data_IF_945291121365
#
_entry.id   IF_945291121365
#
_cell.length_a   1.000
_cell.length_b   1.000
_cell.length_c   1.000
_cell.angle_alpha   90.00
_cell.angle_beta   90.00
_cell.angle_gamma   90.00
#
_symmetry.space_group_name_H-M   'P 1'
#
loop_
_entity.id
_entity.type
_entity.pdbx_description
1 polymer ?
#
# COMPACT_ATOMS: atom_id res chain seq x y z
N UNK A 1 -29.67 26.30 5.14
CA UNK A 1 -28.36 26.40 6.42
C UNK A 1 -28.11 26.18 7.64
N UNK A 2 -29.57 26.22 8.72
CA UNK A 2 -29.49 25.74 9.83
C UNK A 2 -28.88 24.14 9.82
N UNK A 3 -29.59 23.05 9.38
CA UNK A 3 -29.16 22.15 9.20
C UNK A 3 -28.16 21.35 8.63
N UNK A 4 -27.46 22.38 8.39
CA UNK A 4 -26.20 22.03 7.37
C UNK A 4 -24.57 22.66 8.92
N UNK A 5 -25.43 23.55 9.54
CA UNK A 5 -24.00 24.10 10.30
C UNK A 5 -23.35 22.86 11.36
N UNK A 6 -24.46 22.31 11.84
CA UNK A 6 -23.97 20.97 12.70
C UNK A 6 -22.51 20.16 11.93
N UNK A 7 -23.23 19.82 10.87
CA UNK A 7 -22.18 18.76 9.82
C UNK A 7 -20.75 19.97 9.47
N UNK A 8 -20.81 21.15 9.36
CA UNK A 8 -19.74 22.00 9.36
C UNK A 8 -19.55 22.05 10.33
N UNK A 9 -19.94 22.17 11.46
CA UNK A 9 -18.81 22.30 13.28
C UNK A 9 -18.09 21.05 13.25
N UNK A 10 -18.71 19.76 12.79
CA UNK A 10 -18.23 18.55 13.47
C UNK A 10 -16.92 18.42 11.99
N UNK A 11 -17.48 18.69 10.91
CA UNK A 11 -16.06 18.25 10.20
C UNK A 11 -15.11 19.43 10.44
N UNK A 12 -15.59 20.57 10.65
CA UNK A 12 -14.33 21.56 11.07
C UNK A 12 -13.61 21.18 12.82
N UNK A 13 -13.92 20.41 13.64
CA UNK A 13 -13.63 19.46 14.67
C UNK A 13 -12.46 18.74 14.26
N UNK A 14 -13.00 17.68 13.56
CA UNK A 14 -12.16 16.92 12.68
C UNK A 14 -10.91 17.31 12.08
N UNK A 15 -11.11 18.19 11.50
CA UNK A 15 -9.88 19.07 10.84
C UNK A 15 -8.90 19.46 11.92
N UNK A 16 -9.33 20.56 12.79
CA UNK A 16 -8.13 20.84 14.02
C UNK A 16 -7.56 19.75 14.69
N UNK A 17 -8.74 18.84 14.57
CA UNK A 17 -8.39 17.73 15.95
C UNK A 17 -7.24 16.80 14.94
N UNK A 18 -6.88 17.11 14.25
CA UNK A 18 -5.81 16.45 13.01
C UNK A 18 -4.18 16.53 13.51
N UNK A 19 -4.12 17.75 13.95
CA UNK A 19 -2.73 17.83 14.15
C UNK A 19 -2.19 17.07 15.59
N UNK A 20 -3.03 17.56 16.43
CA UNK A 20 -3.31 16.70 17.80
C UNK A 20 -3.63 15.38 17.81
N UNK A 21 -3.93 15.02 16.61
CA UNK A 21 -4.12 13.19 17.11
C UNK A 21 -2.83 12.51 16.05
N UNK A 22 -1.82 13.76 15.03
CA UNK A 22 -0.66 13.32 14.59
C UNK A 22 -0.18 13.00 15.56
N UNK A 23 -0.14 14.46 16.74
CA UNK A 23 0.92 14.53 17.79
C UNK A 23 0.81 13.14 18.82
N UNK A 24 -0.22 13.04 19.28
CA UNK A 24 -0.71 12.17 19.96
C UNK A 24 0.05 10.46 20.23
N UNK A 25 -0.47 10.13 18.67
CA UNK A 25 0.17 8.86 17.84
C UNK A 25 1.50 8.99 17.35
N UNK A 26 2.48 10.28 17.41
CA UNK A 26 4.27 10.19 17.00
C UNK A 26 4.71 10.03 18.41
N UNK A 27 3.87 10.76 19.54
CA UNK A 27 4.59 9.78 20.99
C UNK A 27 4.14 8.65 21.58
N UNK A 28 3.03 7.94 21.20
CA UNK A 28 3.17 6.53 21.14
C UNK A 28 4.01 5.86 20.00
N UNK A 29 4.25 6.10 19.07
CA UNK A 29 4.95 5.68 18.65
C UNK A 29 6.53 5.89 19.26
N UNK A 30 6.83 6.82 18.88
CA UNK A 30 8.10 6.71 19.88
C UNK A 30 8.19 6.04 21.21
N UNK A 31 7.03 6.05 22.18
CA UNK A 31 7.15 4.86 23.34
C UNK A 31 7.86 3.46 23.00
N UNK A 32 6.61 3.25 21.89
CA UNK A 32 7.03 1.55 21.24
C UNK A 32 8.27 1.80 21.10
N UNK A 33 9.00 2.28 19.98
CA UNK A 33 10.22 2.92 19.50
C UNK A 33 11.39 2.19 20.59
N UNK A 34 11.26 2.91 21.87
CA UNK A 34 11.60 2.95 22.98
C UNK A 34 11.47 1.33 23.67
N UNK A 35 11.17 0.34 23.40
CA UNK A 35 10.85 -1.25 23.46
C UNK A 35 9.55 -1.41 24.38
N UNK A 36 8.96 -0.36 24.58
CA UNK A 36 7.32 -0.93 25.37
C UNK A 36 6.57 -1.47 24.07
N UNK A 37 5.73 -2.02 24.38
CA UNK A 37 4.56 -2.99 23.83
C UNK A 37 3.56 -1.72 23.61
N UNK A 38 2.52 -1.67 22.64
CA UNK A 38 1.42 -0.98 22.30
C UNK A 38 0.29 -0.69 23.32
N UNK A 39 0.28 -2.26 23.74
CA UNK A 39 -0.26 -2.08 24.55
C UNK A 39 -0.23 -2.10 26.73
N UNK A 40 0.92 -2.01 26.65
CA UNK A 40 1.82 -1.01 28.01
C UNK A 40 1.44 0.13 27.83
N UNK A 41 1.56 0.90 26.62
CA UNK A 41 1.47 2.25 26.42
C UNK A 41 -0.08 2.53 26.52
N UNK A 42 -1.27 1.48 26.11
CA UNK A 42 -2.71 2.21 26.24
C UNK A 42 -2.88 1.70 27.46
N UNK A 43 -2.63 0.81 28.36
CA UNK A 43 -3.26 0.83 29.41
C UNK A 43 -2.54 1.72 30.39
N UNK A 44 -1.27 2.17 29.83
CA UNK A 44 -1.44 3.78 30.82
C UNK A 44 -1.21 5.17 30.33
N UNK A 45 -1.95 4.93 29.13
CA UNK A 45 -3.10 6.42 28.78
C UNK A 45 -4.02 6.39 28.96
N UNK A 46 -4.78 5.23 28.31
CA UNK A 46 -6.04 5.17 29.03
C UNK A 46 -6.79 5.68 27.46
N UNK A 47 -7.98 4.86 26.99
CA UNK A 47 -8.66 6.11 25.64
C UNK A 47 -8.20 5.28 24.24
N UNK A 48 -7.09 4.63 24.66
CA UNK A 48 -6.56 3.54 22.93
C UNK A 48 -7.01 2.68 23.36
N UNK A 49 -7.21 2.16 21.73
CA UNK A 49 -7.75 0.23 21.04
C UNK A 49 -6.26 0.04 20.71
N UNK A 50 -6.03 -1.41 21.00
CA UNK A 50 -4.87 -1.61 20.87
C UNK A 50 -5.47 -2.73 20.33
N UNK A 51 -5.28 -2.78 18.42
CA UNK A 51 -5.87 -4.34 17.65
C UNK A 51 -4.75 -4.81 17.26
N UNK A 52 -4.48 -6.10 16.81
CA UNK A 52 -3.17 -6.67 15.55
C UNK A 52 -3.88 -7.16 14.60
N UNK A 53 -4.00 -5.94 13.94
CA UNK A 53 -4.29 -6.40 12.37
C UNK A 53 -3.66 -7.83 12.16
N UNK A 54 -4.40 -8.83 11.02
CA UNK A 54 -3.37 -10.19 10.68
C UNK A 54 -2.50 -10.12 10.00
N UNK A 55 -2.20 -11.25 9.15
CA UNK A 55 -1.45 -11.39 8.38
C UNK A 55 -2.01 -10.65 7.04
N UNK A 56 -1.60 -9.83 6.09
CA UNK A 56 -2.21 -8.88 4.83
C UNK A 56 -0.92 -8.29 3.94
N UNK A 57 -1.80 -8.44 3.09
CA UNK A 57 -0.71 -7.45 1.26
C UNK A 57 -1.31 -6.91 1.14
N UNK A 58 -0.77 -5.78 0.44
CA UNK A 58 -1.13 -4.26 0.55
C UNK A 58 -2.29 -4.53 -0.64
N UNK A 59 -2.26 -5.13 -1.45
CA UNK A 59 -3.52 -5.47 -2.39
C UNK A 59 -3.91 -7.05 -2.24
N UNK A 60 -5.32 -6.96 -2.67
CA UNK A 60 -5.99 -8.25 -2.55
C UNK A 60 -6.89 -8.55 -3.52
N UNK A 61 -7.41 -10.22 -3.91
CA UNK A 61 -8.38 -10.09 -5.23
C UNK A 61 -9.51 -10.55 -4.05
N UNK A 62 -9.26 -10.70 -2.71
CA UNK A 62 -10.33 -11.87 -1.72
C UNK A 62 -11.08 -12.65 -2.44
N UNK A 63 -11.77 -13.11 -2.67
CA UNK A 63 -12.94 -14.03 -3.72
C UNK A 63 -13.55 -14.16 -5.00
N UNK A 64 -12.69 -13.12 -5.46
CA UNK A 64 -12.70 -12.32 -6.69
C UNK A 64 -12.27 -13.51 -8.00
N UNK A 65 -13.20 -13.27 -9.24
CA UNK A 65 -12.59 -14.56 -9.98
C UNK A 65 -11.00 -13.99 -10.49
N UNK A 66 -10.45 -15.15 -10.78
CA UNK A 66 -9.28 -15.19 -11.83
C UNK A 66 -9.12 -13.76 -12.88
N UNK A 67 -8.33 -12.97 -13.23
CA UNK A 67 -8.32 -11.71 -13.89
C UNK A 67 -8.87 -10.61 -13.46
N UNK A 68 -9.68 -10.70 -12.28
CA UNK A 68 -10.37 -9.29 -11.53
C UNK A 68 -9.07 -8.73 -11.33
N UNK A 69 -8.88 -7.04 -11.66
CA UNK A 69 -7.99 -6.23 -10.82
C UNK A 69 -7.63 -6.70 -9.48
N UNK A 70 -6.85 -6.19 -8.84
CA UNK A 70 -6.70 -6.52 -7.22
C UNK A 70 -7.06 -5.12 -6.62
N UNK A 71 -7.57 -5.41 -5.54
CA UNK A 71 -7.72 -3.71 -4.82
C UNK A 71 -7.43 -3.71 -3.53
N UNK A 72 -7.45 -2.54 -2.84
CA UNK A 72 -6.81 -2.27 -1.71
C UNK A 72 -7.59 -3.35 -0.51
N UNK A 73 -6.22 -4.00 0.10
CA UNK A 73 -6.59 -4.60 1.36
C UNK A 73 -7.47 -3.63 2.64
N UNK A 74 -8.22 -4.70 3.06
CA UNK A 74 -9.29 -4.26 4.39
C UNK A 74 -8.66 -4.96 5.63
N UNK A 75 -7.98 -4.88 6.03
CA UNK A 75 -7.48 -5.62 7.31
C UNK A 75 -8.47 -5.42 8.49
N UNK A 76 -8.84 -6.35 9.42
CA UNK A 76 -9.70 -6.41 10.00
C UNK A 76 -8.56 -5.43 11.64
N UNK A 77 -9.81 -4.67 12.11
CA UNK A 77 -9.19 -3.81 12.65
C UNK A 77 -8.81 -2.52 12.05
N UNK A 78 -8.60 -2.12 11.14
CA UNK A 78 -8.54 -1.00 10.29
C UNK A 78 -9.50 -0.23 9.31
N UNK A 79 -9.74 0.97 9.94
CA UNK A 79 -10.63 1.29 9.18
C UNK A 79 -10.37 2.35 7.98
N UNK A 80 -10.83 2.32 6.85
CA UNK A 80 -10.46 2.74 5.77
C UNK A 80 -8.89 2.83 5.32
N UNK A 81 -7.69 1.78 6.07
CA UNK A 81 -6.47 2.24 5.76
C UNK A 81 -6.53 3.41 4.92
N UNK A 82 -6.44 2.95 3.46
CA UNK A 82 -6.11 4.28 2.42
C UNK A 82 -4.47 3.64 2.12
N UNK A 83 -3.90 4.27 1.19
CA UNK A 83 -2.43 4.13 0.55
C UNK A 83 -1.90 5.04 1.62
N UNK A 84 -2.06 5.61 2.46
CA UNK A 84 -0.74 6.56 3.64
C UNK A 84 -1.00 5.58 4.28
N UNK A 85 -1.46 4.32 5.08
CA UNK A 85 -1.43 3.95 6.02
C UNK A 85 -0.58 2.70 5.28
N UNK A 86 -1.60 2.50 3.95
CA UNK A 86 -0.33 0.66 3.29
C UNK A 86 0.91 0.88 3.16
N UNK A 87 1.28 2.10 2.58
CA UNK A 87 2.92 2.52 2.48
C UNK A 87 3.44 2.68 3.65
N UNK A 88 2.79 3.36 4.94
CA UNK A 88 3.54 3.53 6.09
C UNK A 88 3.95 1.92 6.70
N UNK A 89 2.86 1.14 6.46
CA UNK A 89 2.94 -0.23 6.99
C UNK A 89 3.85 -1.15 6.61
N UNK A 90 4.20 -1.06 4.61
CA UNK A 90 4.81 -1.85 3.97
C UNK A 90 5.86 -1.52 4.00
N UNK A 91 6.70 0.14 4.35
CA UNK A 91 8.15 0.71 4.33
C UNK A 91 8.74 0.17 5.86
N UNK A 92 7.99 -0.58 6.57
CA UNK A 92 8.39 -1.11 7.80
C UNK A 92 9.27 -2.31 8.58
N UNK A 93 10.27 -2.31 8.72
CA UNK A 93 10.90 -3.58 9.12
C UNK A 93 10.07 -3.99 10.65
N UNK A 94 10.36 -5.30 11.21
CA UNK A 94 10.01 -5.89 12.47
C UNK A 94 10.72 -4.86 13.56
N UNK A 95 9.99 -4.32 14.30
CA UNK A 95 10.20 -3.34 15.35
C UNK A 95 9.87 -2.23 15.28
N UNK A 96 9.81 -1.71 13.96
CA UNK A 96 10.09 -0.18 13.45
C UNK A 96 8.44 -0.06 13.82
N UNK A 97 8.30 1.23 13.88
CA UNK A 97 7.06 1.94 13.99
C UNK A 97 7.11 3.34 12.85
N UNK A 98 5.82 3.25 12.57
CA UNK A 98 4.79 4.63 11.77
C UNK A 98 3.92 5.00 12.41
N UNK A 99 3.47 6.22 11.62
CA UNK A 99 2.49 6.88 12.21
C UNK A 99 1.53 7.71 10.81
N UNK A 100 0.32 7.10 10.86
CA UNK A 100 -0.51 7.20 9.43
C UNK A 100 -1.44 7.59 9.75
N UNK A 101 -2.58 8.54 9.12
CA UNK A 101 -3.87 8.30 8.78
C UNK A 101 -4.74 7.62 7.91
N UNK A 102 -5.87 7.61 8.45
CA UNK A 102 -6.60 6.49 7.82
C UNK A 102 -7.27 7.22 5.95
N UNK A 103 -7.95 6.80 5.35
CA UNK A 103 -8.07 7.90 4.07
C UNK A 103 -9.18 8.82 4.49
N UNK A 104 -10.31 8.85 4.94
CA UNK A 104 -10.84 10.01 5.54
C UNK A 104 -10.11 11.03 6.26
N UNK A 105 -9.32 11.03 6.76
CA UNK A 105 -8.61 11.20 8.20
C UNK A 105 -9.10 11.67 8.91
N UNK A 106 -10.29 10.58 9.71
CA UNK A 106 -10.74 10.75 10.78
C UNK A 106 -10.08 10.19 11.61
N UNK A 107 -9.05 8.98 11.44
CA UNK A 107 -8.31 7.76 12.73
C UNK A 107 -6.78 8.23 12.52
N UNK A 108 -6.26 8.48 13.50
CA UNK A 108 -4.63 8.37 13.00
C UNK A 108 -3.61 6.79 13.97
N UNK A 109 -3.63 6.12 13.51
CA UNK A 109 -3.08 5.22 13.18
C UNK A 109 -1.38 5.28 14.27
N UNK A 110 -0.98 5.05 15.59
CA UNK A 110 0.22 4.35 15.60
C UNK A 110 0.47 3.27 15.46
N UNK A 111 1.58 2.50 14.73
CA UNK A 111 1.63 0.91 14.04
C UNK A 111 2.85 0.87 14.33
N UNK A 112 2.96 -0.22 14.57
CA UNK A 112 4.38 -1.06 14.64
C UNK A 112 4.57 -2.08 14.57
N UNK A 113 5.19 -2.58 13.30
CA UNK A 113 5.53 -3.97 12.84
C UNK A 113 5.92 -5.19 13.75
N UNK A 114 5.45 -5.89 14.15
CA UNK A 114 5.30 -7.04 14.70
C UNK A 114 6.29 -8.47 13.81
N UNK A 115 5.49 -8.69 12.80
CA UNK A 115 6.32 -9.85 12.29
C UNK A 115 6.25 -9.84 10.69
N UNK A 116 6.48 -10.35 9.90
CA UNK A 116 6.25 -10.81 9.07
C UNK A 116 6.06 -12.14 8.86
N UNK A 117 4.96 -12.32 7.73
CA UNK A 117 4.38 -13.46 7.23
C UNK A 117 4.35 -14.04 5.73
N UNK A 118 5.11 -15.02 5.56
CA UNK A 118 5.88 -15.89 5.75
C UNK A 118 7.08 -14.68 6.41
N UNK A 119 8.49 -15.12 7.39
CA UNK A 119 9.45 -14.44 7.33
C UNK A 119 10.70 -14.61 6.37
N UNK A 120 11.30 -13.39 6.83
CA UNK A 120 12.25 -12.94 5.75
C UNK A 120 12.77 -14.12 5.19
N UNK A 121 13.15 -15.09 5.64
CA UNK A 121 14.21 -15.85 5.00
C UNK A 121 13.27 -16.87 4.22
N UNK A 122 12.28 -17.23 4.47
CA UNK A 122 11.39 -17.80 3.77
C UNK A 122 10.63 -17.25 2.40
N UNK A 123 10.58 -15.80 2.54
CA UNK A 123 10.69 -14.91 1.50
C UNK A 123 11.46 -15.16 0.51
N UNK A 124 12.99 -15.38 1.26
CA UNK A 124 14.33 -15.42 0.11
C UNK A 124 14.15 -16.28 -0.24
N UNK A 125 13.80 -17.44 0.14
CA UNK A 125 13.74 -18.12 -0.24
C UNK A 125 12.94 -19.02 -1.47
N UNK A 126 11.61 -18.12 -0.75
CA UNK A 126 10.59 -18.27 -2.42
C UNK A 126 11.11 -17.95 -3.37
N UNK A 127 11.81 -16.60 -3.43
CA UNK A 127 12.36 -15.51 -4.62
C UNK A 127 13.00 -16.34 -5.45
N UNK A 128 14.11 -17.16 -4.58
CA UNK A 128 15.32 -18.04 -5.33
C UNK A 128 14.82 -18.99 -5.97
N UNK A 129 13.68 -19.78 -5.24
CA UNK A 129 12.77 -20.96 -5.71
C UNK A 129 12.48 -20.44 -7.09
N UNK A 130 11.91 -19.10 -6.95
CA UNK A 130 11.03 -18.91 -8.03
C UNK A 130 11.84 -18.76 -9.49
N UNK A 131 13.08 -18.01 -9.62
CA UNK A 131 14.32 -17.86 -10.15
C UNK A 131 14.07 -19.70 -10.80
N UNK A 132 14.29 -20.30 -10.66
CA UNK A 132 14.39 -22.01 -10.89
C UNK A 132 12.87 -22.39 -11.69
N UNK A 133 12.02 -21.21 -11.79
CA UNK A 133 11.21 -21.96 -12.67
C UNK A 133 11.09 -21.02 -13.91
N UNK A 134 11.34 -22.24 -15.39
CA UNK A 134 12.07 -21.19 -16.26
C UNK A 134 10.24 -20.69 -16.81
N UNK A 135 8.49 -20.66 -16.56
CA UNK A 135 8.05 -20.20 -16.98
C UNK A 135 7.45 -18.70 -15.93
N UNK A 136 7.92 -18.55 -15.27
CA UNK A 136 7.87 -17.65 -14.50
C UNK A 136 9.24 -16.27 -14.65
N UNK A 137 9.91 -16.73 -15.50
CA UNK A 137 11.14 -15.97 -15.98
C UNK A 137 10.81 -15.42 -17.59
N UNK A 138 9.98 -16.84 -17.94
CA UNK A 138 9.32 -16.27 -19.28
C UNK A 138 8.30 -15.58 -19.72
N UNK A 139 7.31 -15.21 -18.54
CA UNK A 139 6.17 -13.98 -18.41
C UNK A 139 7.16 -12.43 -18.32
N UNK A 140 8.19 -12.40 -17.40
CA UNK A 140 9.09 -11.30 -17.48
C UNK A 140 9.32 -10.91 -18.28
N UNK A 141 10.73 -12.15 -19.12
CA UNK A 141 11.36 -11.85 -20.54
C UNK A 141 10.36 -11.54 -21.68
N UNK A 142 9.32 -11.93 -21.53
CA UNK A 142 7.93 -11.86 -22.38
C UNK A 142 7.76 -10.09 -22.62
N UNK A 143 7.39 -9.39 -21.50
CA UNK A 143 7.50 -8.63 -21.30
C UNK A 143 8.14 -7.97 -21.45
N UNK A 144 9.54 -7.93 -21.42
CA UNK A 144 10.94 -6.73 -21.69
C UNK A 144 11.11 -7.16 -23.14
N UNK A 145 11.02 -8.54 -23.76
CA UNK A 145 10.76 -8.34 -25.36
C UNK A 145 9.98 -8.05 -25.87
N UNK A 146 8.94 -7.35 -25.67
CA UNK A 146 7.76 -6.91 -25.84
C UNK A 146 8.20 -5.40 -26.06
N UNK A 147 8.84 -4.92 -24.45
CA UNK A 147 8.99 -3.23 -24.76
C UNK A 147 10.42 -2.77 -25.20
N UNK A 148 10.72 -3.60 -25.30
CA UNK A 148 12.19 -3.62 -26.21
C UNK A 148 11.86 -3.53 -27.82
N UNK A 149 11.27 -4.17 -28.28
CA UNK A 149 10.35 -4.53 -29.40
C UNK A 149 9.82 -3.40 -30.04
N UNK A 150 8.72 -2.93 -29.16
CA UNK A 150 8.09 -1.58 -29.45
C UNK A 150 9.39 0.02 -29.61
N UNK A 151 9.93 -0.01 -28.23
CA UNK A 151 10.81 1.20 -28.76
C UNK A 151 11.20 0.99 -29.53
N UNK A 152 12.01 -0.40 -30.06
CA UNK A 152 12.95 -0.60 -31.29
C UNK A 152 12.28 0.20 -32.49
N UNK A 153 10.76 -0.66 -33.37
CA UNK A 153 9.74 -0.25 -34.18
C UNK A 153 9.85 1.78 -33.61
N UNK A 154 9.25 2.02 -32.88
CA UNK A 154 9.00 3.63 -32.39
C UNK A 154 10.36 4.43 -33.03
N UNK A 155 11.64 4.26 -32.92
CA UNK A 155 12.94 4.43 -33.09
C UNK A 155 13.04 4.76 -34.33
N UNK A 156 12.34 3.60 -35.31
CA UNK A 156 12.88 3.28 -36.83
C UNK A 156 11.75 4.11 -37.43
N UNK A 157 10.55 4.32 -37.37
CA UNK A 157 9.37 4.94 -37.56
C UNK A 157 9.41 6.56 -37.35
N UNK A 158 10.21 7.11 -36.10
CA UNK A 158 10.84 8.49 -36.15
C UNK A 158 12.19 8.87 -37.14
N UNK A 159 12.89 7.97 -36.95
CA UNK A 159 14.33 8.18 -37.58
C UNK A 159 13.89 8.35 -39.41
N UNK A 160 13.13 7.25 -39.59
CA UNK A 160 12.55 7.92 -41.08
C UNK A 160 11.21 8.50 -41.43
N UNK A 161 10.97 9.19 -40.21
CA UNK A 161 9.97 10.15 -40.75
C UNK A 161 8.68 9.30 -40.86
N UNK A 162 8.76 8.06 -40.97
CA UNK A 162 7.33 7.34 -41.47
C UNK A 162 5.92 7.95 -41.53
N UNK A 163 5.10 7.98 -42.84
CA UNK A 163 3.59 8.43 -42.91
C UNK A 163 2.82 7.59 -43.19
N UNK A 164 1.98 7.09 -42.35
CA UNK A 164 1.08 6.10 -42.57
C UNK A 164 -0.05 6.65 -43.11
N UNK A 165 -0.34 6.48 -44.90
CA UNK A 165 -1.20 6.77 -45.85
C UNK A 165 -2.74 6.19 -45.44
N UNK A 166 -2.14 5.03 -44.93
CA UNK A 166 -3.69 4.27 -44.15
C UNK A 166 -3.66 3.76 -42.80
N UNK A 167 -3.84 3.53 -41.61
CA UNK A 167 -4.06 3.08 -39.96
C UNK A 167 -3.07 1.20 -40.60
N UNK A 168 -1.60 1.11 -40.33
CA UNK A 168 -1.56 -0.23 -40.06
C UNK A 168 -2.25 -1.13 -39.64
N UNK A 169 -2.39 -2.34 -40.35
CA UNK A 169 -3.05 -3.15 -39.90
C UNK A 169 -2.26 -4.36 -39.22
N UNK A 170 -2.48 -4.33 -38.45
CA UNK A 170 -1.24 -5.67 -37.74
C UNK A 170 -1.93 -5.35 -35.62
N UNK A 171 -1.83 -6.33 -35.05
CA UNK A 171 -1.74 -6.33 -33.40
C UNK A 171 -0.74 -5.46 -32.68
N UNK A 172 0.41 -5.40 -33.21
CA UNK A 172 1.58 -5.13 -32.80
C UNK A 172 1.51 -3.01 -33.33
N UNK A 173 0.70 -1.90 -33.67
CA UNK A 173 1.00 -0.41 -34.22
C UNK A 173 -0.52 -0.20 -33.99
N UNK A 174 -0.99 -0.51 -32.56
CA UNK A 174 -2.43 -0.41 -32.04
C UNK A 174 -2.06 0.47 -30.55
#
# INVERSE_FOLDING_TARGET
>A
FQSARDDVLRAWRIVEARPLARKAAEEIATEAKAGKTLEQIAAARGGVEVEKAGPFTWLTRGTAPFGSAPELSQPEGLAMPGDEVMRAVFDLEPGQTAVAFNEPKTVCYAIRLVSLEPDDAQLKDLFLASTQDPRRLATVADDDTRSVYDGWMKSILERYAVSWKREPRGPELR
#
